data_IF_903168223081
#
_entry.id   IF_903168223081
#
_cell.length_a   1.000
_cell.length_b   1.000
_cell.length_c   1.000
_cell.angle_alpha   90.00
_cell.angle_beta   90.00
_cell.angle_gamma   90.00
#
_symmetry.space_group_name_H-M   'P 1'
#
loop_
_entity.id
_entity.type
_entity.pdbx_description
1 polymer ?
#
# COMPACT_ATOMS: atom_id res chain seq x y z
N UNK A 1 2.67 2.45 -16.00
CA UNK A 1 1.17 2.95 -16.11
C UNK A 1 1.89 4.53 -16.45
N UNK A 2 0.79 5.34 -17.52
CA UNK A 2 1.06 6.41 -17.98
C UNK A 2 1.33 7.47 -16.93
N UNK A 3 1.65 8.57 -16.85
CA UNK A 3 1.75 9.64 -15.75
C UNK A 3 0.32 9.80 -15.59
N UNK A 4 -0.06 10.60 -16.44
CA UNK A 4 -1.41 11.25 -16.08
C UNK A 4 -2.74 10.33 -16.02
N UNK A 5 -2.60 8.82 -16.37
CA UNK A 5 -3.70 8.31 -16.04
C UNK A 5 -3.46 7.29 -14.35
N UNK A 6 -1.63 7.78 -13.99
CA UNK A 6 -1.84 7.61 -12.43
C UNK A 6 -2.17 8.41 -11.69
N UNK A 7 -2.18 10.07 -12.40
CA UNK A 7 -2.20 11.20 -11.39
C UNK A 7 -4.27 11.40 -11.40
N UNK A 8 -4.36 10.90 -12.05
CA UNK A 8 -6.04 10.86 -12.08
C UNK A 8 -6.89 9.94 -11.63
N UNK A 9 -5.75 8.88 -11.34
CA UNK A 9 -6.37 7.63 -10.24
C UNK A 9 -5.89 7.88 -9.17
N UNK A 10 -4.93 8.96 -8.57
CA UNK A 10 -4.50 9.17 -7.36
C UNK A 10 -5.37 10.32 -6.73
N UNK A 11 -6.25 10.60 -7.36
CA UNK A 11 -7.30 11.36 -6.94
C UNK A 11 -8.75 11.12 -6.31
N UNK A 12 -8.59 9.60 -6.37
CA UNK A 12 -9.90 8.55 -5.98
C UNK A 12 -9.22 8.36 -4.30
N UNK A 13 -10.00 8.11 -3.63
CA UNK A 13 -10.02 7.56 -2.00
C UNK A 13 -9.68 6.00 -2.39
N UNK A 14 -8.40 5.32 -1.49
CA UNK A 14 -7.89 4.47 -1.67
C UNK A 14 -9.42 3.22 -0.61
N UNK A 15 -9.69 2.15 -1.30
CA UNK A 15 -10.90 1.25 -0.76
C UNK A 15 -9.84 0.32 -0.63
N UNK A 16 -10.40 -0.22 0.66
CA UNK A 16 -9.98 -1.67 1.01
C UNK A 16 -10.98 -2.73 0.56
N UNK A 17 -11.07 -3.80 0.04
CA UNK A 17 -11.18 -5.32 -0.33
C UNK A 17 -11.02 -6.17 0.57
N UNK A 18 -11.41 -6.90 1.21
CA UNK A 18 -10.75 -8.32 2.29
C UNK A 18 -11.76 -7.95 3.24
N UNK A 19 -11.23 -8.54 4.32
CA UNK A 19 -11.91 -8.77 6.31
C UNK A 19 -11.20 -7.74 6.62
N UNK A 20 -11.41 -5.91 7.06
CA UNK A 20 -10.48 -5.10 7.40
C UNK A 20 -9.93 -5.61 8.93
N UNK A 21 -10.70 -6.64 9.13
CA UNK A 21 -9.77 -6.98 10.59
C UNK A 21 -8.97 -8.25 10.79
N UNK A 22 -8.97 -8.58 9.19
CA UNK A 22 -7.77 -9.68 8.94
C UNK A 22 -6.93 -9.42 7.61
N UNK A 23 -6.30 -10.04 6.22
CA UNK A 23 -5.77 -10.01 5.47
C UNK A 23 -6.74 -9.14 4.40
N UNK A 24 -6.44 -7.93 3.83
CA UNK A 24 -7.05 -7.02 3.02
C UNK A 24 -6.01 -6.72 2.08
N UNK A 25 -6.11 -5.63 0.94
CA UNK A 25 -6.05 -5.40 -0.08
C UNK A 25 -6.37 -4.45 -0.93
N UNK A 26 -5.76 -2.98 -0.99
CA UNK A 26 -6.36 -2.05 -1.90
C UNK A 26 -5.49 -1.73 -3.23
N UNK A 27 -6.41 -1.29 -4.40
CA UNK A 27 -6.21 -1.32 -5.56
C UNK A 27 -6.05 0.20 -5.80
N UNK A 28 -4.85 0.92 -6.07
CA UNK A 28 -5.05 2.70 -5.98
C UNK A 28 -3.80 3.24 -7.03
N UNK A 29 -4.06 3.88 -7.85
CA UNK A 29 -3.14 4.50 -9.23
C UNK A 29 -2.12 3.52 -9.81
N UNK A 30 -2.27 2.33 -9.36
CA UNK A 30 -1.76 1.04 -10.40
C UNK A 30 -0.76 0.76 -8.96
N UNK A 31 -1.10 1.00 -8.00
CA UNK A 31 -0.19 -0.07 -7.38
C UNK A 31 -1.59 -0.79 -6.77
N UNK A 32 -1.13 -1.77 -6.06
CA UNK A 32 -1.50 -2.78 -4.76
C UNK A 32 -0.92 -2.75 -3.39
N UNK A 33 -1.51 -2.39 -2.69
CA UNK A 33 -1.67 -2.17 -1.07
C UNK A 33 -2.02 -3.63 -0.21
N UNK A 34 -1.46 -4.00 0.38
CA UNK A 34 -1.51 -5.36 1.32
C UNK A 34 -1.48 -4.60 2.75
N UNK A 35 -2.18 -5.38 3.34
CA UNK A 35 -1.89 -5.61 4.71
C UNK A 35 -2.27 -7.14 5.52
N UNK A 36 -1.42 -7.86 5.69
CA UNK A 36 -1.69 -9.11 6.48
C UNK A 36 -1.12 -9.00 7.92
N UNK A 37 -2.21 -9.84 8.89
CA UNK A 37 -2.27 -10.43 9.69
C UNK A 37 -0.87 -11.97 9.78
N UNK A 38 0.36 -11.45 10.85
CA UNK A 38 1.18 -12.52 10.97
C UNK A 38 1.31 -13.01 12.51
N UNK A 39 2.35 -13.81 12.42
CA UNK A 39 2.30 -13.98 13.89
C UNK A 39 3.06 -13.65 14.87
N UNK A 40 2.68 -13.51 16.29
CA UNK A 40 2.92 -13.08 17.27
C UNK A 40 1.96 -11.72 17.53
N UNK A 41 0.78 -11.44 16.71
CA UNK A 41 -0.02 -9.73 16.99
C UNK A 41 0.75 -8.95 16.00
N UNK A 42 1.56 -9.55 15.49
CA UNK A 42 1.88 -8.53 14.49
C UNK A 42 1.31 -8.19 13.05
N UNK A 43 1.47 -7.25 12.29
CA UNK A 43 0.91 -7.13 11.05
C UNK A 43 1.80 -6.71 10.15
N UNK A 44 1.52 -6.80 9.03
CA UNK A 44 2.76 -6.82 7.61
C UNK A 44 1.95 -5.80 6.76
N UNK A 45 2.69 -5.05 5.87
CA UNK A 45 1.84 -4.40 5.04
C UNK A 45 2.81 -4.40 3.97
N UNK A 46 2.51 -4.33 2.73
CA UNK A 46 3.81 -3.86 1.18
C UNK A 46 2.68 -3.01 0.34
N UNK A 47 3.32 -2.68 -0.19
CA UNK A 47 3.15 -1.65 -1.82
C UNK A 47 3.80 -2.39 -2.52
N UNK A 48 3.05 -2.79 -3.67
CA UNK A 48 3.87 -3.04 -5.00
C UNK A 48 3.31 -2.63 -6.41
N UNK A 49 4.08 -2.35 -7.61
CA UNK A 49 3.91 -1.65 -8.70
C UNK A 49 2.64 -3.12 -9.36
N UNK A 50 1.46 -2.74 -9.68
CA UNK A 50 0.87 -3.63 -9.95
C UNK A 50 1.02 -3.98 -11.58
N UNK A 51 1.55 -3.34 -12.31
CA UNK A 51 2.21 -3.85 -14.00
C UNK A 51 3.54 -4.02 -14.09
N UNK A 52 4.38 -3.78 -13.02
CA UNK A 52 6.06 -4.48 -13.01
C UNK A 52 6.53 -5.71 -12.45
N UNK A 53 5.48 -6.54 -12.66
CA UNK A 53 5.37 -7.96 -12.49
C UNK A 53 5.60 -7.97 -10.31
N UNK A 54 4.60 -7.27 -9.56
CA UNK A 54 4.70 -6.99 -8.94
C UNK A 54 5.70 -6.37 -7.73
N UNK A 55 6.76 -5.49 -8.74
CA UNK A 55 7.98 -5.21 -8.03
C UNK A 55 7.48 -4.64 -7.06
N UNK A 56 8.13 -4.53 -5.35
CA UNK A 56 8.12 -4.27 -4.41
C UNK A 56 8.70 -2.51 -4.69
N UNK A 57 7.64 -1.68 -4.13
CA UNK A 57 7.84 -0.71 -3.77
C UNK A 57 8.56 -0.19 -2.31
N UNK A 58 7.70 -0.91 -1.14
CA UNK A 58 8.12 -0.69 -0.03
C UNK A 58 6.98 -1.93 0.87
N UNK A 59 7.54 -2.32 1.82
CA UNK A 59 7.22 -2.96 2.88
C UNK A 59 7.75 -2.98 4.45
N UNK A 60 6.87 -3.61 5.55
CA UNK A 60 7.48 -3.62 6.46
C UNK A 60 8.82 -3.92 6.99
N UNK A 61 9.06 -5.07 5.98
CA UNK A 61 10.77 -5.66 5.98
C UNK A 61 11.81 -4.30 5.93
N UNK A 62 11.27 -3.08 5.43
CA UNK A 62 12.74 -1.91 5.10
C UNK A 62 12.36 -0.64 6.31
N UNK A 63 11.71 -0.86 7.42
CA UNK A 63 11.15 -0.49 8.32
C UNK A 63 11.50 -1.47 9.97
N UNK A 64 11.69 -0.16 11.25
CA UNK A 64 12.08 -1.47 12.44
C UNK A 64 10.41 -1.11 13.11
N UNK A 65 9.67 -0.27 12.64
CA UNK A 65 8.28 -0.15 13.02
C UNK A 65 7.85 -1.49 12.82
N UNK A 66 7.25 -2.29 14.12
CA UNK A 66 6.30 -3.00 13.54
C UNK A 66 4.58 -2.72 14.06
N UNK A 67 3.43 -3.09 13.20
CA UNK A 67 2.35 -2.40 13.27
C UNK A 67 1.73 -3.59 13.95
N UNK A 68 0.54 -3.57 14.85
CA UNK A 68 0.10 -4.41 15.74
C UNK A 68 -1.55 -4.35 15.43
N UNK A 69 -1.74 -3.95 14.73
CA UNK A 69 -3.57 -3.68 13.81
C UNK A 69 -3.56 -3.86 12.81
N UNK A 70 -4.55 -4.19 12.07
CA UNK A 70 -4.75 -3.92 10.49
C UNK A 70 -4.86 -2.61 10.26
N UNK A 71 -5.26 -1.79 10.59
CA UNK A 71 -5.65 -0.26 10.68
C UNK A 71 -3.95 0.54 10.39
N UNK A 72 -3.36 -0.02 11.35
CA UNK A 72 -1.94 0.45 11.66
C UNK A 72 -1.33 0.32 10.18
N UNK A 73 -1.70 -1.50 9.93
CA UNK A 73 -0.72 -1.71 8.78
C UNK A 73 -1.43 -0.78 7.21
N UNK A 74 -2.48 -0.80 7.17
CA UNK A 74 -3.14 -0.21 6.20
C UNK A 74 -2.76 1.30 5.64
N UNK A 75 -3.12 2.01 6.94
CA UNK A 75 -2.26 3.28 6.84
C UNK A 75 -0.56 3.66 7.06
N UNK A 76 -0.06 2.81 6.86
CA UNK A 76 1.46 2.55 6.64
C UNK A 76 1.53 2.37 4.87
N UNK A 77 0.80 1.84 4.68
CA UNK A 77 0.37 1.00 3.04
C UNK A 77 0.17 2.18 2.59
N UNK A 78 -0.41 2.92 2.82
CA UNK A 78 -1.18 4.42 2.05
C UNK A 78 -0.46 5.46 2.45
N UNK A 79 0.30 5.56 3.05
CA UNK A 79 1.43 6.69 3.81
C UNK A 79 2.38 6.04 2.10
N UNK A 80 3.26 4.86 2.79
CA UNK A 80 3.78 4.87 1.11
C UNK A 80 3.80 4.82 -0.14
N UNK A 81 2.49 4.80 -0.30
CA UNK A 81 1.61 4.51 -1.54
C UNK A 81 1.76 6.05 -1.92
N UNK A 82 0.87 7.18 -1.08
CA UNK A 82 1.30 8.54 -1.35
C UNK A 82 2.52 9.32 -1.81
N UNK A 83 3.16 8.84 -0.57
CA UNK A 83 4.46 9.37 -1.03
C UNK A 83 5.01 9.11 -2.06
N UNK A 84 5.02 7.86 -2.53
CA UNK A 84 6.04 6.74 -4.02
C UNK A 84 5.02 7.79 -5.22
N UNK A 85 4.09 7.77 -4.94
CA UNK A 85 2.94 8.57 -6.07
C UNK A 85 3.36 10.04 -6.70
N UNK A 86 3.21 10.87 -5.04
CA UNK A 86 4.08 12.32 -4.93
C UNK A 86 5.02 12.47 -5.94
N UNK A 87 6.25 11.28 -5.45
CA UNK A 87 7.67 11.76 -5.91
C UNK A 87 7.92 11.19 -7.26
N UNK A 88 6.77 9.89 -8.06
CA UNK A 88 6.54 9.71 -9.15
C UNK A 88 6.27 10.86 -10.51
N UNK A 89 5.18 11.40 -9.40
CA UNK A 89 4.57 12.62 -10.38
C UNK A 89 5.41 14.23 -10.40
N UNK A 90 6.29 13.99 -8.78
CA UNK A 90 7.02 15.28 -8.69
C UNK A 90 5.92 16.22 -8.52
N UNK A 91 4.83 16.47 -7.08
CA UNK A 91 4.24 16.64 -6.57
C UNK A 91 4.30 16.80 -5.08
#
# INVERSE_FOLDING_TARGET
MHPEIRKILSQKDIEWYGDLEDDCSARWAGLILRAEMMDDDRWWWAVSDAKNDLLEIDSSNNHDLICKTATSARTRAETAAKEYIHSFLGL
#
